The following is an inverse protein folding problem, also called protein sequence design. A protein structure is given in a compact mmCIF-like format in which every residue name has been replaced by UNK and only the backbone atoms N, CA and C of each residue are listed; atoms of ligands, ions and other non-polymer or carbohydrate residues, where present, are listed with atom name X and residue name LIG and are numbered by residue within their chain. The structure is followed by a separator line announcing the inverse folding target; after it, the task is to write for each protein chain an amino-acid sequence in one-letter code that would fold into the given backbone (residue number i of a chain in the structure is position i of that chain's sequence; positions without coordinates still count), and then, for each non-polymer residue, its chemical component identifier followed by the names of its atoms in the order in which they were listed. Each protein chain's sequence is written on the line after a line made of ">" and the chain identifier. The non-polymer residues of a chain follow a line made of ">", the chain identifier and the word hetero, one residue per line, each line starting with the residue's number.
data_IF_983534352251
#
_entry.id   IF_983534352251
#
_cell.length_a   1.000
_cell.length_b   1.000
_cell.length_c   1.000
_cell.angle_alpha   90.00
_cell.angle_beta   90.00
_cell.angle_gamma   90.00
#
_symmetry.space_group_name_H-M   'P 1'
#
loop_
_entity.id
_entity.type
_entity.pdbx_description
1 polymer ?
#
# COMPACT_ATOMS: atom_id res chain seq x y z
N UNK A 1 -15.15 -22.02 -1.30
CA UNK A 1 -14.65 -20.30 -1.71
C UNK A 1 -15.80 -19.79 -1.80
N UNK A 2 -16.14 -19.02 -0.84
CA UNK A 2 -17.21 -17.83 -0.86
C UNK A 2 -16.73 -16.73 -1.92
N UNK A 3 -18.10 -16.70 -2.72
CA UNK A 3 -17.93 -14.83 -3.69
C UNK A 3 -19.56 -14.66 -3.96
N UNK A 4 -19.42 -13.71 -4.39
CA UNK A 4 -20.22 -12.85 -4.33
C UNK A 4 -21.19 -13.33 -5.81
N UNK A 5 -22.36 -13.36 -6.12
CA UNK A 5 -22.83 -13.55 -7.49
C UNK A 5 -22.56 -12.47 -8.51
N UNK A 6 -22.38 -13.20 -9.44
CA UNK A 6 -21.35 -12.25 -10.93
C UNK A 6 -22.28 -10.52 -10.73
N UNK A 7 -23.70 -10.77 -10.79
CA UNK A 7 -24.19 -9.30 -11.02
C UNK A 7 -23.80 -8.40 -9.92
N UNK A 8 -23.75 -8.85 -8.64
CA UNK A 8 -23.72 -8.29 -7.05
C UNK A 8 -22.05 -8.28 -6.98
N UNK A 9 -21.30 -8.84 -7.07
CA UNK A 9 -19.86 -8.49 -7.53
C UNK A 9 -19.60 -7.44 -8.47
N UNK A 10 -20.20 -7.49 -9.71
CA UNK A 10 -20.30 -5.95 -10.54
C UNK A 10 -20.52 -4.99 -9.87
N UNK A 11 -21.29 -4.95 -9.07
CA UNK A 11 -21.98 -3.62 -8.77
C UNK A 11 -20.98 -3.78 -7.86
N UNK A 12 -20.48 -4.36 -6.75
CA UNK A 12 -19.68 -3.82 -5.72
C UNK A 12 -18.43 -3.25 -6.29
N UNK A 13 -17.79 -3.86 -7.33
CA UNK A 13 -16.92 -3.32 -8.20
C UNK A 13 -17.02 -1.91 -8.76
N UNK A 14 -18.31 -1.30 -9.18
CA UNK A 14 -18.85 -0.43 -9.64
C UNK A 14 -18.61 0.77 -8.20
N UNK A 15 -19.06 0.17 -7.20
CA UNK A 15 -18.98 1.02 -5.73
C UNK A 15 -17.87 1.53 -5.70
N UNK A 16 -16.80 1.12 -6.07
CA UNK A 16 -15.81 0.86 -5.65
C UNK A 16 -15.34 1.87 -6.02
N UNK A 17 -15.10 1.92 -7.33
CA UNK A 17 -14.98 3.05 -8.30
C UNK A 17 -15.13 3.96 -8.02
N UNK A 18 -16.40 4.01 -8.00
CA UNK A 18 -17.08 5.56 -7.90
C UNK A 18 -16.35 6.30 -6.54
N UNK A 19 -16.70 5.46 -5.28
CA UNK A 19 -15.72 6.13 -4.31
C UNK A 19 -14.33 6.50 -4.77
N UNK A 20 -13.82 5.83 -5.64
CA UNK A 20 -12.41 6.06 -5.55
C UNK A 20 -12.06 7.29 -6.56
N UNK A 21 -13.12 7.33 -7.42
CA UNK A 21 -13.04 8.55 -8.26
C UNK A 21 -13.39 9.66 -7.17
N UNK A 22 -14.09 9.82 -6.13
CA UNK A 22 -14.50 10.82 -4.94
C UNK A 22 -13.38 11.44 -4.27
N UNK A 23 -12.00 10.90 -4.76
CA UNK A 23 -11.04 10.86 -3.92
C UNK A 23 -10.25 11.52 -4.67
N UNK A 24 -8.98 12.07 -3.99
CA UNK A 24 -7.72 12.74 -4.60
C UNK A 24 -6.91 12.21 -5.01
N UNK A 25 -6.98 10.95 -5.19
CA UNK A 25 -6.28 9.92 -5.89
C UNK A 25 -6.30 10.23 -7.06
N UNK A 26 -4.71 10.19 -7.78
CA UNK A 26 -4.84 9.81 -9.39
C UNK A 26 -4.61 8.35 -9.52
N UNK A 27 -5.41 7.84 -10.01
CA UNK A 27 -5.74 6.28 -10.48
C UNK A 27 -6.28 6.22 -11.77
N UNK A 28 -5.74 4.89 -12.76
CA UNK A 28 -6.30 4.58 -13.50
C UNK A 28 -6.65 2.92 -13.54
N UNK A 29 -7.97 2.30 -13.71
CA UNK A 29 -8.33 1.13 -13.71
C UNK A 29 -8.34 0.31 -15.01
N UNK A 30 -8.11 -1.05 -15.45
CA UNK A 30 -8.77 -1.85 -16.12
C UNK A 30 -10.21 -1.99 -16.67
N UNK A 31 -11.21 -2.26 -17.54
CA UNK A 31 -12.35 -1.88 -17.67
C UNK A 31 -12.91 -2.77 -17.18
N UNK A 32 -12.70 -3.81 -16.35
CA UNK A 32 -13.17 -4.21 -15.22
C UNK A 32 -13.16 -4.00 -14.18
N UNK A 33 -12.66 -2.99 -14.28
CA UNK A 33 -12.24 -2.57 -12.84
C UNK A 33 -12.02 -3.14 -11.37
N UNK A 34 -10.84 -4.19 -11.60
CA UNK A 34 -10.68 -5.33 -11.08
C UNK A 34 -8.91 -5.22 -10.71
N UNK A 35 -8.35 -4.01 -11.54
CA UNK A 35 -6.87 -3.15 -11.23
C UNK A 35 -7.03 -2.03 -10.97
N UNK A 36 -6.26 -1.74 -9.85
CA UNK A 36 -6.31 0.09 -10.06
C UNK A 36 -4.63 0.05 -9.64
N UNK A 37 -4.27 1.29 -10.39
CA UNK A 37 -3.10 1.53 -10.83
C UNK A 37 -3.03 3.33 -9.92
N UNK A 38 -2.44 3.34 -8.72
CA UNK A 38 -2.80 4.38 -7.97
C UNK A 38 -1.39 4.68 -7.46
N UNK A 39 -0.98 6.59 -8.04
CA UNK A 39 -0.16 7.55 -7.71
C UNK A 39 -0.17 7.73 -6.33
N UNK A 40 0.73 7.95 -5.56
CA UNK A 40 0.98 7.66 -4.08
C UNK A 40 1.77 9.36 -4.09
N UNK A 41 1.57 9.77 -3.17
CA UNK A 41 2.92 11.01 -2.97
C UNK A 41 3.25 11.03 -1.39
N UNK A 42 4.13 11.15 -1.18
CA UNK A 42 5.03 11.11 0.08
C UNK A 42 6.31 10.34 0.43
N UNK A 43 6.71 10.72 1.41
CA UNK A 43 8.26 10.68 1.77
C UNK A 43 8.25 9.03 2.00
N UNK A 44 9.17 8.06 1.13
CA UNK A 44 9.54 6.97 1.20
C UNK A 44 10.82 6.88 0.91
N UNK A 45 11.67 5.38 0.66
CA UNK A 45 12.97 5.23 0.47
C UNK A 45 13.30 4.21 -0.44
N UNK A 46 14.42 4.33 -1.06
CA UNK A 46 14.57 3.20 -2.25
C UNK A 46 16.16 2.74 -2.08
N UNK A 47 16.44 1.56 -2.55
CA UNK A 47 17.80 1.75 -2.70
C UNK A 47 18.59 1.95 -4.21
N UNK A 48 19.49 3.03 -4.45
CA UNK A 48 19.72 3.05 -5.27
C UNK A 48 21.58 2.24 -5.35
N UNK A 49 21.84 1.13 -5.60
CA UNK A 49 23.11 0.42 -5.16
C UNK A 49 23.30 0.50 -3.86
N UNK A 50 24.49 0.95 -2.61
CA UNK A 50 24.33 0.38 -1.53
C UNK A 50 23.56 1.47 -0.78
N UNK A 51 23.32 2.72 -1.34
CA UNK A 51 22.54 3.62 -0.65
C UNK A 51 21.23 3.82 -0.78
N UNK A 52 21.02 4.18 0.71
CA UNK A 52 19.28 4.46 0.61
C UNK A 52 19.08 5.95 0.54
N UNK A 53 18.16 6.37 -0.48
CA UNK A 53 17.47 7.85 -1.15
C UNK A 53 15.94 8.13 -1.12
N UNK A 54 16.16 9.32 -0.53
CA UNK A 54 14.11 9.63 -0.46
C UNK A 54 13.83 9.41 -2.13
N UNK A 55 12.29 8.70 -1.97
CA UNK A 55 11.49 9.01 -2.95
C UNK A 55 10.06 9.06 -2.90
N UNK A 56 9.81 10.23 -3.05
CA UNK A 56 8.56 11.09 -3.20
C UNK A 56 7.16 10.88 -3.75
N UNK A 57 7.61 10.06 -5.16
CA UNK A 57 6.61 9.58 -6.08
C UNK A 57 6.70 7.98 -5.87
N UNK A 58 5.52 7.46 -5.98
CA UNK A 58 5.17 5.70 -5.81
C UNK A 58 3.57 5.71 -6.87
N UNK A 59 4.08 4.31 -7.24
CA UNK A 59 3.24 3.87 -8.21
C UNK A 59 2.69 2.29 -7.23
N UNK A 60 1.36 2.30 -7.02
CA UNK A 60 1.03 1.07 -6.39
C UNK A 60 -0.29 0.49 -7.41
N UNK A 61 -0.43 -1.08 -7.24
CA UNK A 61 -0.94 -1.50 -8.01
C UNK A 61 -1.75 -2.30 -7.17
N UNK A 62 -3.13 -2.42 -7.14
CA UNK A 62 -4.29 -2.92 -6.58
C UNK A 62 -5.23 -4.12 -7.02
N UNK A 63 -5.05 -5.36 -7.17
CA UNK A 63 -5.91 -6.48 -7.42
C UNK A 63 -7.25 -6.73 -6.91
N UNK A 64 -7.98 -6.83 -7.69
CA UNK A 64 -9.31 -7.31 -6.89
C UNK A 64 -9.79 -8.52 -7.45
N UNK A 65 -9.34 -9.35 -6.72
CA UNK A 65 -9.59 -11.21 -7.23
C UNK A 65 -11.25 -11.43 -7.19
N UNK A 66 -11.28 -12.41 -7.96
CA UNK A 66 -13.02 -12.41 -7.91
C UNK A 66 -13.63 -12.72 -6.70
N UNK A 67 -13.37 -13.03 -5.63
CA UNK A 67 -13.61 -13.36 -4.43
C UNK A 67 -13.83 -12.25 -3.60
N UNK A 68 -13.41 -11.30 -4.14
CA UNK A 68 -13.22 -10.02 -3.39
C UNK A 68 -15.38 -9.60 -3.20
N UNK A 69 -15.53 -9.44 -2.02
CA UNK A 69 -14.90 -8.71 -0.78
C UNK A 69 -14.40 -9.33 0.25
N UNK A 70 -14.32 -10.81 -0.06
CA UNK A 70 -14.21 -11.91 0.77
C UNK A 70 -12.42 -11.83 1.37
N UNK A 71 -12.09 -12.27 2.42
CA UNK A 71 -10.53 -12.21 2.95
C UNK A 71 -9.88 -13.18 1.97
N UNK A 72 -8.83 -12.40 1.73
CA UNK A 72 -7.41 -13.15 0.89
C UNK A 72 -7.96 -12.69 -0.80
N UNK A 73 -9.27 -11.92 -1.11
CA UNK A 73 -9.28 -11.36 -2.02
C UNK A 73 -8.84 -10.14 -2.78
N UNK A 74 -7.79 -9.40 -1.85
CA UNK A 74 -7.20 -8.37 -2.77
C UNK A 74 -5.71 -8.26 -2.23
N UNK A 75 -4.91 -7.59 -3.43
CA UNK A 75 -3.59 -7.78 -3.55
C UNK A 75 -2.94 -6.87 -4.22
N UNK A 76 -1.64 -6.11 -3.64
CA UNK A 76 -1.40 -4.87 -3.23
C UNK A 76 0.21 -5.11 -3.66
N UNK A 77 0.60 -4.42 -4.64
CA UNK A 77 1.95 -4.37 -5.28
C UNK A 77 2.55 -2.70 -5.07
N UNK A 78 3.51 -2.80 -4.91
CA UNK A 78 4.57 -1.73 -4.93
C UNK A 78 4.97 -1.49 -6.14
N UNK A 79 4.67 -0.79 -7.21
CA UNK A 79 5.75 -0.93 -8.53
C UNK A 79 6.79 -0.13 -8.55
N UNK A 80 6.96 0.72 -7.87
CA UNK A 80 8.15 1.75 -7.84
C UNK A 80 9.16 0.73 -7.10
N UNK A 81 10.59 1.13 -6.80
CA UNK A 81 11.45 1.04 -5.85
C UNK A 81 11.10 1.39 -4.73
N UNK A 82 11.03 0.50 -3.98
CA UNK A 82 10.70 1.02 -2.50
C UNK A 82 11.47 0.50 -1.86
N UNK A 83 12.20 0.77 -0.52
CA UNK A 83 12.89 0.01 0.71
C UNK A 83 12.23 0.38 2.11
N UNK A 84 11.50 -0.45 2.44
CA UNK A 84 10.42 -0.60 3.48
C UNK A 84 10.09 -2.16 4.13
N UNK A 85 9.87 -2.09 5.27
CA UNK A 85 9.92 -3.36 5.56
C UNK A 85 8.78 -4.17 5.98
N UNK A 86 7.66 -3.48 5.19
CA UNK A 86 6.65 -4.43 5.32
C UNK A 86 6.11 -4.79 3.45
N UNK A 87 7.26 -4.37 2.91
CA UNK A 87 7.06 -4.59 1.56
C UNK A 87 8.29 -5.55 0.90
N UNK A 88 7.54 -6.63 0.21
CA UNK A 88 8.48 -7.20 -0.20
C UNK A 88 9.80 -7.02 -1.41
N UNK A 89 11.01 -6.98 -1.51
CA UNK A 89 11.51 -6.13 -2.02
C UNK A 89 11.74 -7.29 -3.83
N UNK A 90 11.52 -8.43 -3.31
CA UNK A 90 11.56 -9.07 -4.86
C UNK A 90 10.59 -8.38 -6.05
N UNK A 91 9.47 -8.62 -5.38
CA UNK A 91 8.17 -8.36 -6.46
C UNK A 91 7.05 -7.17 -5.96
N UNK A 92 7.60 -6.31 -4.36
CA UNK A 92 6.71 -4.83 -4.28
C UNK A 92 5.53 -5.41 -3.82
N UNK A 93 5.27 -6.80 -3.54
CA UNK A 93 4.42 -7.51 -2.93
C UNK A 93 4.25 -6.81 -1.16
N UNK A 94 3.24 -5.79 -1.10
CA UNK A 94 2.71 -5.51 0.40
C UNK A 94 2.06 -6.42 0.94
N UNK A 95 2.61 -6.67 2.26
CA UNK A 95 2.50 -7.63 3.52
C UNK A 95 0.68 -7.94 3.51
N UNK A 96 0.48 -9.33 3.47
CA UNK A 96 -0.83 -10.08 2.88
C UNK A 96 -1.78 -9.89 4.43
N UNK A 97 -1.02 -10.10 5.56
CA UNK A 97 -1.93 -10.16 6.83
C UNK A 97 -2.38 -8.29 6.96
N UNK A 98 -1.63 -7.59 6.20
CA UNK A 98 -1.83 -5.92 6.71
C UNK A 98 -2.91 -5.76 5.65
N UNK A 99 -2.64 -6.13 4.14
CA UNK A 99 -3.52 -5.63 3.10
C UNK A 99 -5.07 -6.80 3.51
N UNK A 100 -4.93 -7.63 4.24
CA UNK A 100 -6.51 -8.75 4.59
C UNK A 100 -7.08 -7.98 5.78
N UNK A 101 -6.13 -7.58 6.97
CA UNK A 101 -7.17 -6.13 8.01
C UNK A 101 -7.60 -5.48 7.16
N UNK A 102 -6.76 -5.32 6.22
CA UNK A 102 -7.47 -3.37 5.62
C UNK A 102 -8.99 -4.03 4.75
N UNK A 103 -8.79 -4.89 4.37
CA UNK A 103 -10.09 -5.03 3.48
C UNK A 103 -11.23 -5.61 3.78
N UNK A 104 -10.91 -5.98 5.11
CA UNK A 104 -12.17 -6.43 5.88
C UNK A 104 -12.80 -5.60 6.63
N UNK A 105 -12.03 -4.04 7.15
CA UNK A 105 -12.82 -3.05 7.68
C UNK A 105 -13.10 -1.89 6.64
N UNK A 106 -12.94 -1.97 5.39
CA UNK A 106 -12.61 -0.78 4.75
C UNK A 106 -12.93 -0.97 3.10
N UNK A 107 -13.08 0.31 1.81
CA UNK A 107 -13.34 -0.06 1.02
C UNK A 107 -11.82 0.12 -0.01
N UNK A 108 -11.76 -0.06 -1.00
CA UNK A 108 -10.42 0.57 -2.13
C UNK A 108 -9.76 1.89 -1.99
N UNK A 109 -10.19 2.45 -1.54
CA UNK A 109 -10.41 4.26 -1.33
C UNK A 109 -9.82 3.83 0.14
N UNK A 110 -9.99 3.06 1.32
CA UNK A 110 -9.70 2.67 2.57
C UNK A 110 -8.41 1.97 2.65
N UNK A 111 -8.52 1.54 1.75
CA UNK A 111 -6.80 1.07 1.71
C UNK A 111 -5.87 1.98 1.03
N UNK A 112 -5.83 2.62 0.19
CA UNK A 112 -4.92 3.31 -0.50
C UNK A 112 -5.01 4.22 0.41
N UNK A 113 -5.40 4.88 1.24
CA UNK A 113 -5.37 6.11 2.49
C UNK A 113 -4.29 4.81 3.59
N UNK A 114 -4.60 3.62 3.88
CA UNK A 114 -3.89 2.86 4.88
C UNK A 114 -2.40 3.03 4.21
N UNK A 115 -2.11 2.62 3.00
CA UNK A 115 -1.00 2.27 2.30
C UNK A 115 0.05 3.40 2.16
N UNK A 116 -0.48 4.54 2.46
CA UNK A 116 -0.24 6.40 2.53
C UNK A 116 0.21 5.80 3.89
N UNK A 117 -0.51 6.21 5.03
CA UNK A 117 0.22 5.58 6.39
C UNK A 117 1.34 4.98 6.78
N UNK A 118 1.02 3.72 6.23
CA UNK A 118 2.54 2.58 6.13
C UNK A 118 3.32 3.11 5.75
N UNK A 119 3.62 4.08 4.46
CA UNK A 119 4.82 4.74 3.75
C UNK A 119 4.97 5.31 4.63
N UNK A 120 4.44 6.25 5.83
CA UNK A 120 5.08 7.12 6.77
C UNK A 120 5.65 6.69 7.91
N UNK A 121 4.83 5.27 8.49
CA UNK A 121 4.92 4.59 9.44
C UNK A 121 5.43 3.27 9.24
N UNK A 122 6.22 3.08 8.61
CA UNK A 122 6.77 2.15 8.84
C UNK A 122 6.93 0.83 9.96
N UNK A 123 6.41 -0.27 10.00
CA UNK A 123 6.78 -1.63 11.03
C UNK A 123 7.54 -2.24 10.83
N UNK A 124 8.53 -2.50 11.67
CA UNK A 124 10.06 -3.08 11.61
C UNK A 124 9.60 -4.58 12.16
N UNK A 125 8.34 -4.63 12.74
CA UNK A 125 8.40 -5.75 13.24
C UNK A 125 7.63 -7.13 12.47
N UNK A 126 8.14 -8.35 12.54
CA UNK A 126 7.74 -9.06 11.69
C UNK A 126 7.65 -9.02 10.08
N UNK A 127 9.18 -8.27 9.81
CA UNK A 127 9.29 -7.74 8.01
C UNK A 127 9.25 -8.55 7.56
N UNK A 128 8.82 -8.17 5.81
CA UNK A 128 9.28 -8.91 5.17
C UNK A 128 10.43 -8.66 4.22
N UNK A 129 10.74 -7.40 4.40
CA UNK A 129 12.23 -7.05 4.40
C UNK A 129 13.11 -6.72 5.77
N UNK A 130 13.85 -7.69 5.83
CA UNK A 130 14.89 -7.35 6.98
C UNK A 130 15.60 -6.52 6.63
N UNK A 131 16.23 -6.49 5.65
CA UNK A 131 17.51 -5.28 5.38
C UNK A 131 16.72 -3.91 5.50
N UNK A 132 15.80 -3.93 5.30
CA UNK A 132 14.90 -2.36 5.68
C UNK A 132 14.34 -2.10 7.04
N UNK A 133 13.98 -3.13 7.56
CA UNK A 133 13.71 -3.29 9.03
C UNK A 133 14.84 -2.39 9.79
N UNK A 134 15.79 -2.98 9.43
CA UNK A 134 16.98 -2.86 10.48
C UNK A 134 17.85 -1.61 10.04
N UNK A 135 17.30 -1.13 8.57
CA UNK A 135 17.81 0.15 8.48
C UNK A 135 17.08 1.12 8.95
N UNK A 136 15.77 1.33 8.83
CA UNK A 136 14.93 1.92 9.89
C UNK A 136 14.77 2.13 11.41
N UNK A 137 15.33 0.87 12.05
CA UNK A 137 15.47 0.83 13.18
C UNK A 137 16.91 1.86 14.01
N UNK A 138 17.68 1.43 12.71
CA UNK A 138 19.14 1.84 12.88
C UNK A 138 18.90 3.14 13.22
N UNK A 139 17.95 4.27 12.11
CA UNK A 139 17.94 5.65 11.74
C UNK A 139 16.65 6.10 12.27
N UNK A 140 15.71 5.65 12.93
CA UNK A 140 14.57 5.90 13.55
C UNK A 140 14.77 7.24 14.23
N UNK A 141 15.56 7.36 14.99
CA UNK A 141 16.25 8.13 16.12
C UNK A 141 16.31 9.49 15.25
N UNK A 142 17.28 9.35 14.23
CA UNK A 142 17.24 10.42 13.16
C UNK A 142 16.20 10.86 12.53
N UNK A 143 15.56 10.07 12.03
CA UNK A 143 14.30 10.35 10.94
C UNK A 143 13.08 11.08 12.51
N UNK A 144 13.07 10.86 13.18
CA UNK A 144 12.60 11.34 14.61
C UNK A 144 12.59 12.61 15.02
N UNK A 145 13.87 12.77 15.10
CA UNK A 145 14.37 13.92 15.47
C UNK A 145 14.41 15.36 14.49
N UNK A 146 14.21 14.18 13.55
CA UNK A 146 13.80 16.23 12.26
C UNK A 146 11.94 16.04 11.93
N UNK A 147 11.44 14.93 12.58
CA UNK A 147 10.17 15.92 12.18
C UNK A 147 9.59 16.06 13.53
N UNK A 148 10.11 15.89 14.68
CA UNK A 148 9.94 16.81 16.00
C UNK A 148 10.06 18.15 16.29
N UNK A 149 9.02 19.17 16.29
CA UNK A 149 9.30 20.70 16.49
C UNK A 149 10.18 20.09 17.78
N UNK A 150 10.99 21.19 17.76
CA UNK A 150 11.87 21.63 18.76
C UNK A 150 11.25 21.98 20.28
N UNK A 151 11.80 21.42 21.35
CA UNK A 151 11.02 21.98 22.68
C UNK A 151 12.14 22.80 23.26
N UNK A 152 11.69 23.95 23.25
CA UNK A 152 12.30 24.79 23.73
C UNK A 152 11.70 25.10 25.24
#
# INVERSE_FOLDING_TARGET
>A
MAFLPENIWKRRLESEYDEMRSTRYAFETNADKTEYTVSLRGKGYAKQGEAVVERDSHTIQILLLREFPYPGSVEVYWLTPIFHPNIREDDGRVCIQLVNDWSESTSVAGIVKALQHLLANPNPKDPLNKNAAKWFEENSFALTAKKKPRLV
#
